data_IF_072164117500
#
_entry.id   IF_072164117500
#
_cell.length_a   1.000
_cell.length_b   1.000
_cell.length_c   1.000
_cell.angle_alpha   90.00
_cell.angle_beta   90.00
_cell.angle_gamma   90.00
#
_symmetry.space_group_name_H-M   'P 1'
#
loop_
_entity.id
_entity.type
_entity.pdbx_description
1 polymer ?
#
# COMPACT_ATOMS: atom_id res chain seq x y z
N UNK A 1 -9.42 -3.07 22.22
CA UNK A 1 -8.80 -3.47 20.90
C UNK A 1 -9.38 -5.01 20.16
N UNK A 2 -10.86 -5.13 19.28
CA UNK A 2 -10.93 -6.37 18.87
C UNK A 2 -9.83 -6.99 18.01
N UNK A 3 -8.87 -7.58 18.89
CA UNK A 3 -7.60 -8.93 18.19
C UNK A 3 -8.12 -9.14 17.00
N UNK A 4 -8.20 -8.80 15.53
CA UNK A 4 -9.04 -9.24 14.74
C UNK A 4 -7.99 -10.16 14.21
N UNK A 5 -8.09 -11.55 14.11
CA UNK A 5 -7.44 -12.64 13.74
C UNK A 5 -7.12 -13.10 12.63
N UNK A 6 -6.10 -12.74 12.17
CA UNK A 6 -6.25 -13.20 10.27
C UNK A 6 -6.52 -14.76 9.99
N UNK A 7 -7.02 -15.94 10.64
CA UNK A 7 -7.33 -16.62 10.59
C UNK A 7 -8.43 -16.91 9.23
N UNK A 8 -9.50 -15.74 9.47
CA UNK A 8 -10.30 -16.19 8.38
C UNK A 8 -10.23 -14.33 7.78
N UNK A 9 -11.20 -14.40 6.74
CA UNK A 9 -12.02 -12.66 6.37
C UNK A 9 -13.25 -13.51 6.62
N UNK A 10 -13.77 -12.10 7.17
CA UNK A 10 -15.59 -12.14 7.55
C UNK A 10 -16.46 -11.91 6.40
N UNK A 11 -15.63 -11.50 5.28
CA UNK A 11 -16.41 -11.58 4.00
C UNK A 11 -16.16 -12.98 3.09
N UNK A 12 -15.41 -13.14 3.01
CA UNK A 12 -15.52 -14.36 1.66
C UNK A 12 -14.35 -15.87 2.48
N UNK A 13 -13.95 -15.90 3.63
CA UNK A 13 -13.69 -16.92 4.62
C UNK A 13 -12.54 -17.55 3.87
N UNK A 14 -11.84 -16.86 3.26
CA UNK A 14 -10.34 -16.99 2.60
C UNK A 14 -10.00 -16.87 4.15
N UNK A 15 -8.32 -17.47 3.67
CA UNK A 15 -7.11 -17.76 4.72
C UNK A 15 -5.89 -16.44 4.33
N UNK A 16 -5.94 -16.79 3.12
CA UNK A 16 -5.11 -15.98 2.29
C UNK A 16 -5.13 -14.19 2.27
N UNK A 17 -3.74 -13.77 2.85
CA UNK A 17 -4.08 -12.63 3.35
C UNK A 17 -2.61 -11.78 2.51
N UNK A 18 -2.50 -10.80 2.17
CA UNK A 18 -0.81 -10.31 1.79
C UNK A 18 -0.85 -8.79 2.71
N UNK A 19 0.24 -8.49 2.65
CA UNK A 19 1.14 -7.18 3.39
C UNK A 19 1.14 -6.55 1.87
N UNK A 20 0.23 -4.78 1.93
CA UNK A 20 0.49 -4.15 1.13
C UNK A 20 0.73 -2.59 1.73
N UNK A 21 1.47 -1.97 1.14
CA UNK A 21 2.09 -0.64 1.94
C UNK A 21 0.17 0.57 1.23
N UNK A 22 -0.27 1.36 1.91
CA UNK A 22 -1.58 1.90 1.82
C UNK A 22 -1.06 3.42 0.98
N UNK A 23 0.07 3.00 0.01
CA UNK A 23 0.36 4.77 -0.40
C UNK A 23 -0.70 5.45 -1.48
N UNK A 24 -0.82 6.23 -0.21
CA UNK A 24 -1.43 7.38 -0.41
C UNK A 24 -1.83 8.19 -2.22
N UNK A 25 -2.43 7.70 -3.40
CA UNK A 25 -1.91 7.83 -4.36
C UNK A 25 -2.30 9.39 -4.72
N UNK A 26 -3.01 10.29 -3.96
CA UNK A 26 -3.39 11.59 -3.81
C UNK A 26 -2.41 12.29 -3.38
N UNK A 27 -1.32 11.67 -2.35
CA UNK A 27 -0.29 12.18 -1.48
C UNK A 27 0.69 12.81 -2.36
N UNK A 28 1.01 11.77 -3.17
CA UNK A 28 2.13 11.17 -4.61
C UNK A 28 1.73 12.01 -5.32
N UNK A 29 0.68 12.30 -5.89
CA UNK A 29 -0.17 13.08 -6.90
C UNK A 29 0.26 14.18 -6.58
N UNK A 30 0.73 14.41 -5.18
CA UNK A 30 0.13 16.27 -5.26
C UNK A 30 1.70 16.64 -4.92
N UNK A 31 2.62 15.74 -4.46
CA UNK A 31 4.15 16.37 -4.46
C UNK A 31 4.99 16.00 -6.26
N UNK A 32 4.31 15.01 -6.79
CA UNK A 32 4.84 15.44 -8.12
C UNK A 32 3.88 16.49 -9.04
N UNK A 33 2.96 16.91 -8.70
CA UNK A 33 2.48 18.44 -9.12
C UNK A 33 3.43 19.39 -8.75
N UNK A 34 3.62 19.61 -7.52
CA UNK A 34 4.10 20.84 -7.17
C UNK A 34 5.18 20.69 -6.92
N UNK A 35 5.73 19.56 -7.32
CA UNK A 35 7.82 19.32 -8.28
C UNK A 35 7.95 20.25 -9.59
N UNK A 36 6.81 19.35 -10.43
CA UNK A 36 6.58 20.14 -11.97
C UNK A 36 6.32 21.67 -12.09
N UNK A 37 5.36 22.17 -11.16
CA UNK A 37 5.57 23.52 -11.12
C UNK A 37 6.59 24.70 -10.76
N UNK A 38 7.43 23.77 -9.95
CA UNK A 38 8.71 24.43 -9.45
C UNK A 38 10.18 24.13 -9.91
N UNK A 39 9.82 23.32 -10.75
CA UNK A 39 11.13 22.45 -11.71
C UNK A 39 11.51 23.93 -12.07
N UNK A 40 10.82 24.80 -13.11
CA UNK A 40 11.34 25.71 -14.26
C UNK A 40 11.91 27.06 -13.54
N UNK A 41 11.39 27.37 -12.29
CA UNK A 41 11.78 28.13 -11.62
C UNK A 41 13.19 28.23 -10.85
N UNK A 42 13.65 26.69 -10.80
CA UNK A 42 14.56 26.34 -9.65
C UNK A 42 15.85 25.52 -10.06
N UNK A 43 15.47 25.88 -11.80
CA UNK A 43 16.89 25.25 -12.09
C UNK A 43 16.66 23.31 -12.17
N UNK A 44 16.24 22.75 -11.55
CA UNK A 44 16.01 21.42 -11.04
C UNK A 44 16.70 21.13 -9.24
N UNK A 45 16.67 22.29 -9.03
CA UNK A 45 16.80 22.22 -7.41
C UNK A 45 15.87 21.49 -6.42
N UNK A 46 14.42 22.04 -6.92
CA UNK A 46 13.08 21.42 -6.43
C UNK A 46 13.28 19.84 -6.67
N UNK A 47 13.45 18.78 -7.74
CA UNK A 47 13.74 17.47 -7.75
C UNK A 47 14.35 17.20 -6.54
N UNK A 48 15.24 17.77 -6.08
CA UNK A 48 15.76 16.75 -4.91
C UNK A 48 15.33 16.93 -3.47
N UNK A 49 14.35 18.25 -3.08
CA UNK A 49 13.60 18.31 -2.36
C UNK A 49 12.60 17.19 -2.25
N UNK A 50 11.55 17.25 -3.47
CA UNK A 50 10.98 16.07 -3.95
C UNK A 50 11.00 14.95 -3.45
N UNK A 51 12.33 14.63 -4.23
CA UNK A 51 12.32 12.92 -3.78
C UNK A 51 13.53 12.57 -2.11
N UNK A 52 13.30 13.98 -1.63
CA UNK A 52 13.55 13.86 -0.13
C UNK A 52 12.21 13.73 0.74
N UNK A 53 10.83 14.35 0.27
CA UNK A 53 9.76 14.58 0.50
C UNK A 53 8.93 13.22 0.42
N UNK A 54 9.53 12.80 -0.95
CA UNK A 54 8.90 11.18 -1.39
C UNK A 54 9.51 10.17 -0.57
N UNK A 55 10.40 10.05 -0.56
CA UNK A 55 11.12 9.38 0.59
C UNK A 55 10.73 9.27 2.06
N UNK A 56 10.44 10.87 2.53
CA UNK A 56 10.24 10.43 4.08
C UNK A 56 8.45 9.89 3.75
N UNK A 57 7.69 10.53 3.35
CA UNK A 57 6.28 9.94 2.73
C UNK A 57 6.49 8.60 2.71
N UNK A 58 7.24 7.80 2.06
CA UNK A 58 7.43 6.09 1.62
C UNK A 58 7.76 5.40 2.91
N UNK A 59 8.45 6.20 3.81
CA UNK A 59 8.66 5.82 5.24
C UNK A 59 7.75 5.96 5.80
N UNK A 60 6.44 6.47 5.75
CA UNK A 60 5.88 7.26 6.75
C UNK A 60 4.34 6.43 6.45
N UNK A 61 4.19 5.70 5.31
CA UNK A 61 3.15 4.80 4.92
C UNK A 61 3.01 3.55 5.54
N UNK A 62 1.69 3.37 6.76
CA UNK A 62 1.58 2.54 6.87
C UNK A 62 1.07 1.46 6.32
N UNK A 63 1.40 0.04 7.09
CA UNK A 63 1.07 -1.23 6.08
C UNK A 63 -0.22 -1.81 6.16
N UNK A 64 -0.98 -2.13 5.44
CA UNK A 64 -1.92 -2.95 5.32
C UNK A 64 -2.47 -3.94 4.88
N UNK A 65 -2.65 -4.66 5.73
CA UNK A 65 -3.41 -6.19 5.09
C UNK A 65 -4.50 -6.33 4.20
N UNK A 66 -4.36 -7.03 3.04
CA UNK A 66 -5.55 -7.54 1.75
C UNK A 66 -5.88 -8.76 1.71
N UNK A 67 -6.94 -9.08 1.89
CA UNK A 67 -7.53 -10.31 1.11
C UNK A 67 -7.59 -10.87 0.23
N UNK A 68 -6.68 -11.83 -1.06
CA UNK A 68 -6.81 -12.26 -1.96
C UNK A 68 -7.81 -12.71 -2.82
N UNK A 69 -8.97 -12.79 -2.09
CA UNK A 69 -10.22 -12.84 -2.39
C UNK A 69 -11.32 -12.14 -3.06
N UNK A 70 -11.57 -11.49 -1.74
CA UNK A 70 -12.51 -10.04 -1.91
C UNK A 70 -11.89 -8.73 -1.83
N UNK A 71 -10.47 -8.83 -2.20
CA UNK A 71 -9.71 -7.61 -2.02
C UNK A 71 -9.97 -6.43 -0.99
N UNK A 72 -10.80 -7.01 0.29
CA UNK A 72 -11.10 -6.14 1.28
C UNK A 72 -9.93 -5.74 2.12
N UNK A 73 -9.70 -4.55 2.24
CA UNK A 73 -8.18 -3.50 2.69
C UNK A 73 -8.60 -3.57 4.49
N UNK A 74 -8.03 -4.21 5.23
CA UNK A 74 -7.54 -3.93 6.72
C UNK A 74 -6.59 -2.93 7.14
N UNK A 75 -7.62 -2.33 7.11
CA UNK A 75 -6.47 -0.68 7.74
C UNK A 75 -6.55 -0.50 9.41
N UNK A 76 -5.18 -0.28 9.92
CA UNK A 76 -4.54 0.10 11.51
C UNK A 76 -4.95 -0.86 12.73
N UNK A 77 -5.03 -2.33 11.99
CA UNK A 77 -4.57 -3.60 12.46
C UNK A 77 -3.27 -3.57 12.69
N UNK A 78 -2.99 -4.87 13.84
CA UNK A 78 -1.60 -5.23 13.86
C UNK A 78 -1.64 -6.33 12.78
N UNK A 79 -0.60 -6.12 11.90
CA UNK A 79 -0.48 -6.92 10.94
C UNK A 79 0.61 -7.96 11.63
N UNK A 80 0.48 -9.32 11.46
CA UNK A 80 1.54 -9.90 12.12
C UNK A 80 2.07 -10.53 11.23
N UNK A 81 4.27 -9.78 11.46
CA UNK A 81 5.05 -10.87 10.69
C UNK A 81 5.10 -11.77 9.57
N UNK A 82 4.35 -12.67 10.22
CA UNK A 82 3.85 -13.36 9.33
C UNK A 82 3.48 -13.72 7.82
N UNK A 83 2.79 -12.46 7.88
CA UNK A 83 2.23 -12.14 6.47
C UNK A 83 3.05 -11.63 5.87
N UNK A 84 3.44 -12.33 4.42
CA UNK A 84 3.88 -11.87 3.16
C UNK A 84 3.77 -10.93 2.49
N UNK A 85 4.21 -10.43 2.00
CA UNK A 85 4.18 -9.59 1.10
C UNK A 85 3.39 -10.28 -0.52
N UNK A 86 3.05 -9.21 -1.26
CA UNK A 86 2.02 -9.87 -2.30
C UNK A 86 3.12 -11.40 -3.19
N UNK A 87 2.21 -11.90 -3.29
CA UNK A 87 2.77 -12.99 -4.50
C UNK A 87 1.42 -13.55 -5.43
N UNK A 88 2.12 -13.55 -6.68
CA UNK A 88 1.76 -13.68 -7.56
C UNK A 88 0.50 -14.75 -7.94
N UNK A 89 1.49 -16.03 -7.51
CA UNK A 89 1.35 -17.64 -7.27
C UNK A 89 -0.12 -17.54 -6.32
N UNK A 90 -0.45 -17.15 -5.53
CA UNK A 90 -1.02 -16.99 -4.56
C UNK A 90 -2.48 -16.26 -5.36
N UNK A 91 -2.41 -15.24 -6.04
CA UNK A 91 -2.75 -14.84 -6.68
C UNK A 91 -3.56 -15.18 -8.27
N UNK A 92 -3.06 -15.88 -8.77
CA UNK A 92 -3.12 -16.60 -9.85
C UNK A 92 -4.09 -17.81 -9.26
N UNK A 93 -4.60 -18.40 -8.02
CA UNK A 93 -5.10 -19.62 -7.50
C UNK A 93 -6.42 -18.84 -7.20
N UNK A 94 -6.62 -17.68 -7.12
CA UNK A 94 -8.27 -16.92 -6.94
C UNK A 94 -8.73 -15.92 -8.43
N UNK A 95 -7.29 -16.15 -9.46
CA UNK A 95 -8.07 -15.73 -10.63
C UNK A 95 -9.54 -17.08 -10.79
N UNK A 96 -10.59 -16.06 -11.17
CA UNK A 96 -11.50 -16.75 -11.55
C UNK A 96 -11.23 -17.20 -13.29
N UNK A 97 -11.11 -18.62 -13.67
CA UNK A 97 -11.15 -18.85 -15.59
C UNK A 97 -11.91 -17.74 -15.96
N UNK A 98 -11.86 -17.10 -16.82
CA UNK A 98 -12.71 -16.38 -18.13
C UNK A 98 -13.59 -17.27 -19.08
#
# INVERSE_FOLDING_TARGET
MSEFDFSKCPHCNCKHFYRQKDFNKVIGCFVILTGAVFVPFTYGLSLLLVAVIDWFLYKRVADEAVCYKCREEFKNIEIPDNIKPFDHHIAELYEEPD
#
